data_IF_882889220686
#
_entry.id   IF_882889220686
#
_cell.length_a   1.000
_cell.length_b   1.000
_cell.length_c   1.000
_cell.angle_alpha   90.00
_cell.angle_beta   90.00
_cell.angle_gamma   90.00
#
_symmetry.space_group_name_H-M   'P 1'
#
loop_
_entity.id
_entity.type
_entity.pdbx_description
1 polymer ?
#
# COMPACT_ATOMS: atom_id res chain seq x y z
N UNK A 1 -9.31 -11.82 2.35
CA UNK A 1 -8.37 -10.75 2.97
C UNK A 1 -8.74 -9.78 2.13
N UNK A 2 -8.59 -8.03 2.61
CA UNK A 2 -8.92 -7.13 2.13
C UNK A 2 -7.54 -6.80 1.69
N UNK A 3 -6.99 -6.24 0.57
CA UNK A 3 -5.61 -5.90 0.39
C UNK A 3 -5.51 -4.44 -0.59
N UNK A 4 -4.56 -3.70 -0.50
CA UNK A 4 -4.27 -3.33 -1.69
C UNK A 4 -2.98 -3.84 -2.58
N UNK A 5 -3.49 -4.37 -4.26
CA UNK A 5 -2.80 -4.88 -4.72
C UNK A 5 -1.92 -3.53 -5.32
N UNK A 6 -0.75 -3.83 -5.65
CA UNK A 6 0.34 -2.93 -6.49
C UNK A 6 1.14 -3.59 -7.61
N UNK A 7 0.64 -3.40 -8.76
CA UNK A 7 1.26 -4.23 -10.24
C UNK A 7 1.90 -3.52 -10.98
N UNK A 8 2.80 -3.98 -11.70
CA UNK A 8 3.50 -3.30 -13.02
C UNK A 8 2.11 -4.64 -13.50
N UNK A 9 1.50 -4.17 -14.51
CA UNK A 9 0.82 -4.75 -15.60
C UNK A 9 0.98 -6.11 -16.74
N UNK A 10 0.47 -7.10 -15.76
CA UNK A 10 1.13 -7.92 -16.65
C UNK A 10 2.23 -9.10 -15.79
N UNK A 11 2.25 -8.44 -14.76
CA UNK A 11 4.07 -8.74 -14.52
C UNK A 11 3.80 -9.52 -13.47
N UNK A 12 4.13 -8.45 -12.17
CA UNK A 12 4.66 -8.74 -10.93
C UNK A 12 3.62 -7.99 -9.77
N UNK A 13 3.03 -8.52 -8.94
CA UNK A 13 1.59 -7.87 -8.18
C UNK A 13 2.62 -8.56 -6.76
N UNK A 14 2.36 -7.35 -5.74
CA UNK A 14 2.67 -7.04 -4.80
C UNK A 14 1.14 -6.80 -3.88
N UNK A 15 0.68 -7.62 -2.79
CA UNK A 15 -0.20 -7.22 -1.81
C UNK A 15 0.57 -6.89 -0.61
N UNK A 16 -0.45 -5.84 0.09
CA UNK A 16 -0.44 -5.18 1.64
C UNK A 16 -1.46 -5.57 2.09
N UNK A 17 -1.41 -5.47 3.28
CA UNK A 17 -2.93 -5.61 4.09
C UNK A 17 -3.83 -4.14 3.66
N UNK A 18 -4.69 -4.01 3.71
CA UNK A 18 -5.49 -2.77 3.67
C UNK A 18 -5.31 -1.30 4.69
N UNK A 19 -5.03 -2.32 5.82
CA UNK A 19 -5.47 -1.51 7.24
C UNK A 19 -3.55 -1.06 7.53
N UNK A 20 -2.80 -1.44 6.92
CA UNK A 20 -1.30 -0.74 6.46
C UNK A 20 -0.97 0.20 5.65
N UNK A 21 -1.59 -0.09 4.49
CA UNK A 21 -1.69 1.40 3.79
C UNK A 21 -2.99 2.32 4.22
N UNK A 22 -3.97 2.09 4.91
CA UNK A 22 -4.52 2.90 5.78
C UNK A 22 -3.99 3.35 6.94
N UNK A 23 -3.54 3.16 7.42
CA UNK A 23 -2.57 3.51 8.71
C UNK A 23 -1.45 4.69 7.60
N UNK A 24 -0.72 4.41 6.66
CA UNK A 24 -0.40 5.12 6.10
C UNK A 24 -0.61 6.37 5.18
N UNK A 25 -1.99 5.95 5.27
CA UNK A 25 -2.40 7.04 3.63
C UNK A 25 -2.23 8.19 3.43
N UNK A 26 -2.25 9.20 4.68
CA UNK A 26 -2.14 10.29 4.68
C UNK A 26 -0.67 10.23 3.92
N UNK A 27 0.33 9.58 4.25
CA UNK A 27 1.65 10.15 3.79
C UNK A 27 2.11 9.59 2.56
N UNK A 28 0.89 9.43 1.76
CA UNK A 28 0.46 8.82 0.08
C UNK A 28 0.45 10.67 -0.51
N UNK A 29 -0.44 11.33 0.34
CA UNK A 29 -0.81 12.35 -0.20
C UNK A 29 -0.08 13.57 -0.73
N UNK A 30 1.14 13.28 -0.91
CA UNK A 30 2.29 13.86 -1.84
C UNK A 30 2.53 13.33 -2.95
N UNK A 31 1.93 11.94 -3.66
CA UNK A 31 1.66 11.62 -4.63
C UNK A 31 1.10 12.06 -5.43
N UNK A 32 1.71 13.19 -7.26
CA UNK A 32 0.33 12.83 -8.33
C UNK A 32 0.05 11.53 -8.68
N UNK A 33 -1.06 11.62 -8.53
CA UNK A 33 -1.89 9.81 -9.36
C UNK A 33 -2.48 10.52 -9.97
N UNK A 34 -3.04 9.64 -11.12
CA UNK A 34 -4.31 9.59 -11.88
C UNK A 34 -5.18 8.43 -11.95
N UNK A 35 -5.87 8.60 -12.79
CA UNK A 35 -6.68 7.53 -13.66
C UNK A 35 -6.49 6.39 -14.10
N UNK A 36 -6.96 5.71 -14.73
CA UNK A 36 -6.61 5.08 -16.40
C UNK A 36 -6.64 6.07 -17.35
N UNK A 37 -7.93 6.77 -17.45
CA UNK A 37 -7.94 7.37 -18.39
C UNK A 37 -7.81 8.86 -18.10
N UNK A 38 -6.68 9.06 -17.12
CA UNK A 38 -5.92 10.61 -16.60
C UNK A 38 -7.23 11.65 -16.47
N UNK A 39 -8.48 11.18 -16.57
CA UNK A 39 -9.46 12.51 -15.88
C UNK A 39 -9.86 12.86 -15.06
N UNK A 40 -9.47 11.99 -13.63
CA UNK A 40 -9.34 12.07 -12.82
C UNK A 40 -7.74 12.52 -12.33
N UNK A 41 -7.03 13.37 -11.58
CA UNK A 41 -5.97 13.59 -11.26
C UNK A 41 -6.39 13.80 -9.50
N UNK A 42 -5.12 13.21 -8.48
CA UNK A 42 -5.44 12.89 -7.40
C UNK A 42 -4.26 13.71 -6.58
N UNK A 43 -4.24 13.74 -4.85
CA UNK A 43 -3.30 13.50 -4.85
C UNK A 43 -3.06 12.42 -3.34
N UNK A 44 -2.57 11.41 -3.81
CA UNK A 44 -2.27 10.20 -3.14
C UNK A 44 -3.21 8.98 -3.70
N UNK A 45 -3.06 8.05 -2.73
CA UNK A 45 -3.67 6.85 -3.68
C UNK A 45 -5.26 7.14 -3.61
N UNK A 46 -6.13 5.95 -4.75
CA UNK A 46 -7.62 6.49 -4.81
C UNK A 46 -7.94 5.11 -3.73
N UNK A 47 -9.07 5.85 -2.76
CA UNK A 47 -9.85 5.57 -1.38
C UNK A 47 -10.53 4.22 -2.89
N UNK A 48 -10.93 4.42 -3.86
CA UNK A 48 -12.39 3.80 -5.02
C UNK A 48 -11.61 3.71 -6.10
N UNK A 49 -10.99 2.64 -7.16
CA UNK A 49 -11.24 2.42 -8.15
C UNK A 49 -9.21 2.54 -8.41
N UNK A 50 -8.86 2.13 -9.43
CA UNK A 50 -7.44 2.14 -9.65
C UNK A 50 -6.63 3.31 -9.52
N UNK A 51 -5.60 3.25 -9.15
CA UNK A 51 -4.40 4.69 -9.26
C UNK A 51 -3.29 4.51 -9.66
N UNK A 52 -2.79 5.00 -10.48
CA UNK A 52 -1.86 4.89 -12.02
C UNK A 52 -0.61 6.02 -10.91
N UNK A 53 0.63 5.65 -10.89
CA UNK A 53 1.47 6.23 -10.17
C UNK A 53 2.44 5.80 -11.16
N UNK A 54 3.65 7.07 -11.67
CA UNK A 54 4.69 7.14 -13.28
C UNK A 54 5.95 8.10 -12.41
N UNK A 55 6.74 7.53 -13.27
CA UNK A 55 8.01 8.76 -13.13
C UNK A 55 8.50 9.18 -11.88
N UNK A 56 8.20 9.98 -11.33
CA UNK A 56 9.14 10.33 -9.70
C UNK A 56 7.97 10.35 -8.80
N UNK A 57 6.95 9.76 -9.14
CA UNK A 57 6.01 9.19 -7.88
C UNK A 57 6.47 7.91 -7.62
N UNK A 58 6.79 7.56 -8.66
CA UNK A 58 7.40 5.94 -7.83
C UNK A 58 8.74 6.18 -7.24
N UNK A 59 9.49 6.66 -7.40
CA UNK A 59 10.52 7.25 -6.35
C UNK A 59 9.80 8.01 -5.49
N UNK A 60 8.71 8.53 -5.06
CA UNK A 60 8.42 9.02 -3.66
C UNK A 60 7.95 7.80 -3.52
N UNK A 61 6.58 7.41 -3.59
CA UNK A 61 6.62 5.64 -3.17
C UNK A 61 7.72 5.27 -2.52
N UNK A 62 8.41 4.50 -3.45
CA UNK A 62 9.76 4.01 -3.15
C UNK A 62 10.17 4.67 -1.32
N UNK A 63 10.71 5.79 -1.39
CA UNK A 63 11.02 6.43 -0.31
C UNK A 63 9.80 6.77 1.19
N UNK A 64 8.95 6.83 0.51
CA UNK A 64 7.75 6.58 1.64
C UNK A 64 7.56 5.26 2.64
N UNK A 65 7.57 3.92 1.65
CA UNK A 65 7.51 3.17 2.00
C UNK A 65 8.95 2.32 2.37
N UNK A 66 9.77 2.99 2.29
CA UNK A 66 11.32 2.43 2.60
C UNK A 66 10.90 3.26 4.52
N UNK A 67 10.32 4.51 4.28
CA UNK A 67 10.44 5.31 5.66
C UNK A 67 9.52 4.65 6.74
N UNK A 68 8.59 4.06 6.77
CA UNK A 68 7.55 3.18 7.07
C UNK A 68 8.18 1.76 7.28
N UNK A 69 8.81 1.06 6.46
CA UNK A 69 9.19 -0.08 6.59
C UNK A 69 10.26 0.19 7.93
N UNK A 70 11.40 0.92 7.76
CA UNK A 70 12.21 1.23 9.01
C UNK A 70 11.53 1.45 10.13
N UNK A 71 10.03 2.84 10.37
CA UNK A 71 9.02 2.40 11.26
C UNK A 71 8.88 1.10 12.25
N UNK A 72 8.50 0.44 11.17
CA UNK A 72 7.47 -0.53 11.82
C UNK A 72 8.73 -1.81 12.00
N UNK A 73 9.91 -1.83 11.42
CA UNK A 73 11.74 -2.25 11.93
C UNK A 73 11.39 -2.64 13.56
N UNK A 74 11.22 -1.31 14.17
CA UNK A 74 11.26 -1.21 15.46
C UNK A 74 10.03 -1.13 16.46
N UNK A 75 8.92 -2.09 15.89
CA UNK A 75 7.50 -2.56 16.20
C UNK A 75 8.63 -4.23 17.31
N UNK A 76 7.50 -4.09 17.73
CA UNK A 76 7.60 -5.38 18.64
C UNK A 76 7.24 -6.50 17.41
N UNK A 77 7.33 -8.07 17.67
CA UNK A 77 6.65 -8.71 17.29
C UNK A 77 5.64 -8.96 16.46
N UNK A 78 4.52 -8.69 17.48
CA UNK A 78 3.01 -8.53 16.96
C UNK A 78 2.55 -6.69 17.67
N UNK A 79 2.15 -6.24 16.98
CA UNK A 79 1.75 -5.10 17.11
C UNK A 79 0.23 -4.27 16.59
N UNK A 80 0.01 -3.69 17.27
CA UNK A 80 -1.43 -3.43 16.97
C UNK A 80 -1.30 -1.42 16.42
N UNK A 81 -2.43 -1.57 15.15
CA UNK A 81 -2.58 -0.58 14.15
C UNK A 81 -3.96 -0.12 14.90
N UNK A 82 -4.21 1.12 14.69
CA UNK A 82 -5.90 1.85 15.17
C UNK A 82 -6.23 1.96 13.19
N UNK A 83 -7.68 1.66 13.34
CA UNK A 83 -7.65 2.16 11.64
C UNK A 83 -9.15 3.39 11.85
N UNK A 84 -10.64 3.51 11.55
CA UNK A 84 -10.91 3.80 11.23
C UNK A 84 -12.00 4.75 12.53
N UNK A 85 -12.22 5.41 13.21
CA UNK A 85 -13.30 5.75 14.45
C UNK A 85 -14.58 5.27 14.14
N UNK A 86 -14.92 4.57 15.22
CA UNK A 86 -16.33 3.55 14.82
C UNK A 86 -17.52 4.77 15.49
N UNK A 87 -18.18 5.18 15.35
CA UNK A 87 -18.99 6.31 16.10
C UNK A 87 -20.18 5.16 16.93
N UNK A 88 -20.38 4.54 16.49
CA UNK A 88 -21.36 3.31 16.91
C UNK A 88 -20.70 3.05 18.65
N UNK A 89 -19.16 2.52 18.53
CA UNK A 89 -18.78 1.66 19.41
C UNK A 89 -17.74 2.93 20.62
N UNK A 90 -17.88 4.56 19.94
CA UNK A 90 -17.10 5.41 20.63
C UNK A 90 -15.62 4.87 20.35
N UNK A 91 -15.00 4.07 19.67
CA UNK A 91 -13.77 3.75 19.95
C UNK A 91 -13.31 3.76 18.01
N UNK A 92 -11.73 3.49 18.28
CA UNK A 92 -11.35 3.45 17.13
C UNK A 92 -11.28 1.72 17.14
N UNK A 93 -11.44 1.60 15.36
CA UNK A 93 -10.60 0.21 14.65
C UNK A 93 -9.69 -0.43 15.64
N UNK A 94 -8.95 -1.28 15.39
CA UNK A 94 -7.82 -1.57 16.25
C UNK A 94 -7.29 -3.71 15.14
N UNK A 95 -6.43 -3.64 14.64
CA UNK A 95 -6.32 -4.62 14.10
C UNK A 95 -4.72 -5.18 14.49
N UNK A 96 -4.64 -5.98 15.07
CA UNK A 96 -3.29 -6.92 14.94
C UNK A 96 -2.45 -7.30 14.25
N UNK A 97 -0.94 -6.84 14.17
CA UNK A 97 -0.22 -7.54 12.94
C UNK A 97 0.79 -7.95 13.21
N UNK A 98 1.72 -9.12 12.36
CA UNK A 98 2.83 -9.62 12.53
C UNK A 98 4.14 -8.58 11.71
N UNK A 99 4.93 -8.33 12.59
CA UNK A 99 6.08 -7.65 11.91
C UNK A 99 6.64 -7.87 10.51
N UNK A 100 7.33 -9.32 10.98
CA UNK A 100 7.78 -9.96 9.28
C UNK A 100 6.92 -10.21 8.54
N UNK A 101 5.78 -10.58 8.48
CA UNK A 101 4.71 -10.04 7.32
C UNK A 101 4.35 -8.59 6.68
N UNK A 102 4.55 -7.69 7.50
CA UNK A 102 4.19 -6.36 7.32
C UNK A 102 5.76 -6.13 6.62
N UNK A 103 7.03 -6.04 7.25
CA UNK A 103 8.30 -5.43 6.95
C UNK A 103 8.66 -6.50 5.01
N UNK A 104 8.13 -7.49 5.19
CA UNK A 104 8.20 -8.19 3.68
C UNK A 104 6.72 -7.85 2.90
N UNK A 105 6.09 -7.50 2.91
CA UNK A 105 5.09 -6.74 1.93
C UNK A 105 5.46 -5.43 1.79
N UNK A 106 6.33 -4.42 2.67
CA UNK A 106 6.27 -3.49 2.59
C UNK A 106 7.98 -3.42 1.60
N UNK A 107 9.26 -4.66 1.79
CA UNK A 107 10.15 -4.75 1.22
C UNK A 107 9.93 -5.39 -0.60
N UNK A 108 8.67 -6.26 -0.66
CA UNK A 108 8.14 -6.49 -1.95
C UNK A 108 7.71 -5.13 -2.66
N UNK A 109 7.12 -4.25 -2.07
CA UNK A 109 6.55 -3.12 -2.57
C UNK A 109 8.01 -2.17 -3.14
N UNK A 110 8.82 -2.00 -2.31
CA UNK A 110 9.78 -1.31 -2.48
C UNK A 110 10.65 -2.11 -3.81
N UNK A 111 10.70 -3.47 -3.92
CA UNK A 111 11.89 -3.80 -5.06
C UNK A 111 10.66 -4.05 -6.08
N UNK A 112 9.22 -3.70 -6.28
CA UNK A 112 8.69 -3.40 -7.44
C UNK A 112 8.33 -1.82 -7.98
N UNK A 113 9.02 -1.06 -6.97
CA UNK A 113 9.50 0.19 -7.13
C UNK A 113 10.48 0.26 -8.18
N UNK A 114 11.93 -0.05 -7.55
CA UNK A 114 12.81 0.01 -7.90
C UNK A 114 13.34 -0.70 -9.49
N UNK A 115 12.46 -2.06 -9.78
CA UNK A 115 11.87 -2.38 -11.06
C UNK A 115 11.06 -1.60 -12.02
N UNK A 116 9.92 -0.82 -11.19
CA UNK A 116 9.29 -0.01 -12.08
C UNK A 116 10.25 1.38 -12.64
N UNK A 117 10.82 2.08 -11.92
CA UNK A 117 11.56 2.85 -12.07
C UNK A 117 12.81 2.46 -13.10
N UNK A 118 13.39 1.32 -13.04
CA UNK A 118 14.81 0.61 -13.86
C UNK A 118 13.92 0.83 -15.22
N UNK A 119 12.55 0.06 -15.38
CA UNK A 119 12.19 0.06 -16.27
C UNK A 119 11.34 0.79 -17.23
N UNK A 120 10.69 2.29 -16.32
CA UNK A 120 10.10 3.64 -16.69
C UNK A 120 8.92 2.93 -17.20
N UNK A 121 8.43 1.69 -16.16
CA UNK A 121 7.06 1.31 -15.96
C UNK A 121 6.13 2.07 -15.14
N UNK A 122 4.87 1.75 -15.27
CA UNK A 122 3.50 2.26 -14.48
C UNK A 122 2.88 1.41 -13.34
N UNK A 123 2.85 1.98 -12.38
CA UNK A 123 2.68 0.86 -11.41
C UNK A 123 1.27 1.47 -10.91
N UNK A 124 0.19 0.25 -11.26
CA UNK A 124 -1.16 0.55 -10.69
C UNK A 124 -1.45 -0.01 -9.53
N UNK A 125 -2.34 0.39 -8.87
CA UNK A 125 -2.78 0.35 -7.27
C UNK A 125 -4.12 0.39 -7.41
N UNK A 126 -4.69 -0.71 -6.64
CA UNK A 126 -6.11 -1.20 -6.43
C UNK A 126 -6.08 -1.85 -4.72
N UNK A 127 -7.58 -1.18 -4.39
CA UNK A 127 -7.76 -1.90 -3.21
C UNK A 127 -8.28 -3.15 -3.75
N UNK A 128 -8.59 -4.60 -3.48
CA UNK A 128 -9.17 -5.64 -3.50
C UNK A 128 -9.15 -6.80 -2.58
N UNK A 129 -10.48 -7.38 -2.37
CA UNK A 129 -10.37 -8.76 -1.60
C UNK A 129 -9.64 -10.08 -2.67
N UNK A 130 -9.19 -10.34 -1.84
CA UNK A 130 -8.41 -11.83 -2.45
C UNK A 130 -8.71 -13.08 -1.00
N UNK A 131 -9.01 -14.34 -1.64
CA UNK A 131 -9.20 -15.26 -1.21
C UNK A 131 -7.96 -16.23 -0.89
N UNK A 132 -7.92 -16.50 1.00
CA UNK A 132 -6.65 -17.26 1.17
C UNK A 132 -7.19 -18.76 0.50
N UNK A 133 -6.14 -19.20 -0.12
CA UNK A 133 -6.52 -20.26 -0.47
C UNK A 133 -6.03 -21.03 0.80
N UNK A 134 -6.54 -22.10 1.31
CA UNK A 134 -5.67 -22.69 2.96
C UNK A 134 -4.99 -23.75 2.45
N UNK A 135 -3.96 -23.69 1.82
CA UNK A 135 -2.69 -24.19 2.12
C UNK A 135 -3.46 -25.17 2.91
N UNK A 136 -4.13 -26.43 2.74
CA UNK A 136 -3.99 -27.75 3.83
C UNK A 136 -2.89 -28.97 3.49
#
# INVERSE_FOLDING_TARGET
MLVYNFEILDEEKVFVKSGIIAYMFDSFKCLRTFDKLRIRKNKGLFYHGSTYIEKENITKLKKIVSSWKELFNEASEEFILTGFFNEKLDEYERANYNKIEVIESLEKLIILCEKAEKENKTIRCRKITVRMENNK
#
